data_IF_958010938546
#
_entry.id   IF_958010938546
#
_cell.length_a   1.000
_cell.length_b   1.000
_cell.length_c   1.000
_cell.angle_alpha   90.00
_cell.angle_beta   90.00
_cell.angle_gamma   90.00
#
_symmetry.space_group_name_H-M   'P 1'
#
loop_
_entity.id
_entity.type
_entity.pdbx_description
1 polymer ?
#
# COMPACT_ATOMS: atom_id res chain seq x y z
N UNK A 1 -5.92 11.78 39.39
CA UNK A 1 -5.43 10.77 39.11
C UNK A 1 -6.16 10.65 37.99
N UNK A 2 -5.07 9.85 36.92
CA UNK A 2 -5.58 9.48 35.28
C UNK A 2 -6.55 8.35 35.83
N UNK A 3 -7.45 7.94 35.15
CA UNK A 3 -8.42 7.04 35.31
C UNK A 3 -7.54 5.51 34.57
N UNK A 4 -7.20 4.38 34.63
CA UNK A 4 -6.72 3.29 33.82
C UNK A 4 -7.18 3.34 32.43
N UNK A 5 -8.45 3.20 32.02
CA UNK A 5 -8.76 3.55 30.54
C UNK A 5 -8.58 4.84 29.83
N UNK A 6 -8.69 6.22 30.37
CA UNK A 6 -7.97 7.33 29.74
C UNK A 6 -6.79 7.56 29.18
N UNK A 7 -5.77 6.83 30.34
CA UNK A 7 -4.72 6.37 30.07
C UNK A 7 -4.12 5.04 28.46
N UNK A 8 -4.97 4.60 28.50
CA UNK A 8 -5.36 3.21 27.42
C UNK A 8 -5.76 4.41 26.21
N UNK A 9 -6.77 5.46 26.30
CA UNK A 9 -7.29 6.27 25.41
C UNK A 9 -6.32 7.22 24.58
N UNK A 10 -5.53 7.97 25.95
CA UNK A 10 -4.53 8.34 25.01
C UNK A 10 -3.29 7.33 24.04
N UNK A 11 -3.05 6.55 24.73
CA UNK A 11 -2.08 5.61 24.07
C UNK A 11 -2.35 4.93 22.65
N UNK A 12 -3.68 4.52 22.72
CA UNK A 12 -4.17 3.57 21.42
C UNK A 12 -4.31 4.72 20.40
N UNK A 13 -5.20 6.07 20.80
CA UNK A 13 -4.94 7.45 19.58
C UNK A 13 -3.60 8.15 19.22
N UNK A 14 -2.89 7.78 20.40
CA UNK A 14 -1.13 8.17 19.49
C UNK A 14 -0.72 7.09 18.71
N UNK A 15 -1.01 6.16 18.98
CA UNK A 15 -0.51 4.63 18.22
C UNK A 15 -1.13 5.06 16.78
N UNK A 16 -2.93 4.75 16.98
CA UNK A 16 -3.20 4.87 15.49
C UNK A 16 -3.09 6.41 14.82
N UNK A 17 -2.52 7.02 15.29
CA UNK A 17 -2.06 8.72 14.82
C UNK A 17 -0.93 8.46 14.13
N UNK A 18 0.00 7.97 14.93
CA UNK A 18 1.34 7.75 14.45
C UNK A 18 1.45 7.22 12.90
N UNK A 19 0.78 5.73 13.05
CA UNK A 19 0.33 5.16 11.64
C UNK A 19 -0.17 6.00 10.50
N UNK A 20 -1.53 6.57 11.00
CA UNK A 20 -2.18 7.46 9.60
C UNK A 20 -1.30 8.50 9.19
N UNK A 21 -0.80 9.28 10.16
CA UNK A 21 0.19 10.62 9.74
C UNK A 21 1.79 9.81 8.90
N UNK A 22 1.99 8.82 8.71
CA UNK A 22 3.05 8.18 8.64
C UNK A 22 2.63 7.71 6.91
N UNK A 23 1.56 6.54 6.87
CA UNK A 23 0.63 6.56 5.95
C UNK A 23 0.25 7.80 4.64
N UNK A 24 0.08 8.74 5.06
CA UNK A 24 -0.10 10.07 4.65
C UNK A 24 -1.16 9.88 3.58
N UNK A 25 -0.92 9.91 1.96
CA UNK A 25 -2.03 9.88 0.84
C UNK A 25 -1.98 8.20 1.00
N UNK A 26 -1.13 7.36 1.32
CA UNK A 26 -1.52 5.58 1.09
C UNK A 26 -2.47 5.26 2.26
N UNK A 27 -2.83 5.78 3.19
CA UNK A 27 -4.23 5.44 4.13
C UNK A 27 -5.19 5.51 3.26
N UNK A 28 -6.17 4.15 3.20
CA UNK A 28 -7.37 2.99 3.23
C UNK A 28 -8.32 4.15 3.19
N UNK A 29 -8.27 4.78 4.60
CA UNK A 29 -9.53 5.06 5.27
C UNK A 29 -9.04 5.72 6.70
N UNK A 30 -9.60 6.41 7.30
CA UNK A 30 -9.50 7.60 8.21
C UNK A 30 -9.70 6.04 9.74
N UNK A 31 -8.92 6.49 10.47
CA UNK A 31 -8.43 5.33 11.92
C UNK A 31 -9.58 4.98 12.19
N UNK A 32 -10.31 3.78 12.44
CA UNK A 32 -11.29 3.36 13.23
C UNK A 32 -10.93 3.03 14.62
N UNK A 33 -11.60 2.79 15.56
CA UNK A 33 -11.83 2.97 16.96
C UNK A 33 -12.51 1.75 17.52
N UNK A 34 -11.96 0.77 18.30
CA UNK A 34 -12.81 -0.41 19.52
C UNK A 34 -12.47 0.48 20.97
N UNK A 35 -13.68 0.30 21.48
CA UNK A 35 -14.35 1.22 22.39
C UNK A 35 -14.79 0.10 23.69
N UNK A 36 -14.51 0.61 24.96
CA UNK A 36 -15.37 0.25 26.19
C UNK A 36 -16.14 1.40 26.60
N UNK A 37 -17.15 0.90 27.31
CA UNK A 37 -17.89 2.41 27.92
C UNK A 37 -17.89 1.98 29.37
N UNK A 38 -17.81 2.99 30.66
CA UNK A 38 -17.34 2.63 31.71
C UNK A 38 -18.96 2.83 32.40
N UNK A 39 -19.40 2.51 33.91
CA UNK A 39 -20.46 2.47 34.27
C UNK A 39 -21.08 4.54 34.34
N UNK A 40 -20.43 5.33 33.75
CA UNK A 40 -20.89 6.65 33.63
C UNK A 40 -21.39 6.81 32.41
N UNK A 41 -20.93 6.13 31.35
CA UNK A 41 -21.00 6.57 29.71
C UNK A 41 -20.15 7.05 29.74
N UNK A 42 -19.01 7.56 29.74
CA UNK A 42 -17.62 7.43 29.19
C UNK A 42 -17.07 6.49 28.24
N UNK A 43 -16.62 6.96 27.30
CA UNK A 43 -16.10 6.04 26.31
C UNK A 43 -14.66 6.28 26.07
N UNK A 44 -14.09 4.91 26.00
CA UNK A 44 -12.72 5.09 25.93
C UNK A 44 -12.14 4.21 25.19
N UNK A 45 -11.32 4.40 23.78
CA UNK A 45 -10.38 3.72 23.01
C UNK A 45 -9.97 2.93 23.39
N UNK A 46 -9.67 1.13 23.45
CA UNK A 46 -8.76 0.52 23.64
C UNK A 46 -8.12 -0.36 22.33
N UNK A 47 -8.59 -0.01 21.08
CA UNK A 47 -7.52 -0.56 20.09
C UNK A 47 -8.19 0.32 19.09
N UNK A 48 -7.64 0.33 17.84
CA UNK A 48 -7.70 0.82 16.46
C UNK A 48 -7.27 0.21 15.08
N UNK A 49 -7.76 0.74 14.18
CA UNK A 49 -6.96 0.03 12.64
C UNK A 49 -7.03 1.40 12.30
N UNK A 50 -6.02 1.33 10.95
CA UNK A 50 -5.69 2.13 9.89
C UNK A 50 -5.79 1.10 8.28
N UNK A 51 -6.42 1.63 7.64
CA UNK A 51 -6.36 0.36 6.49
C UNK A 51 -5.76 0.78 5.32
N UNK A 52 -5.00 -0.38 5.01
CA UNK A 52 -4.22 -0.02 3.61
C UNK A 52 -3.78 -0.80 2.37
N UNK A 53 -3.68 -0.13 1.54
CA UNK A 53 -3.78 -1.41 0.15
C UNK A 53 -2.12 -1.78 0.00
N UNK A 54 -2.13 -2.99 -0.09
CA UNK A 54 -0.99 -3.69 -0.06
C UNK A 54 -0.99 -4.48 -1.79
N UNK A 55 -1.71 -3.82 -2.44
CA UNK A 55 -1.77 -4.18 -3.95
C UNK A 55 -0.91 -4.31 -4.66
N UNK A 56 -0.62 -4.56 -5.52
CA UNK A 56 0.53 -3.39 -6.51
C UNK A 56 -0.07 -2.40 -7.55
N UNK A 57 0.10 -1.43 -7.84
CA UNK A 57 -0.32 -0.43 -8.95
C UNK A 57 0.56 -0.94 -10.47
N UNK A 58 -0.87 -1.25 -11.03
CA UNK A 58 -0.99 -2.03 -12.56
C UNK A 58 -0.22 -1.21 -13.53
N UNK A 59 1.19 -1.83 -13.77
CA UNK A 59 1.89 -1.56 -14.82
C UNK A 59 3.09 0.29 -14.10
N UNK A 60 3.00 0.59 -13.10
CA UNK A 60 3.42 1.12 -12.32
C UNK A 60 4.13 0.81 -11.04
N UNK A 61 5.99 0.02 -11.24
CA UNK A 61 6.34 -0.72 -10.05
C UNK A 61 7.51 0.54 -9.79
N UNK A 62 7.09 1.46 -9.95
CA UNK A 62 7.62 2.64 -9.00
C UNK A 62 6.84 3.17 -8.16
N UNK A 63 5.75 3.34 -8.82
CA UNK A 63 4.33 3.53 -7.35
C UNK A 63 4.04 2.40 -6.70
N UNK A 64 4.59 1.18 -6.76
CA UNK A 64 4.16 0.65 -6.23
C UNK A 64 5.40 0.33 -4.76
N UNK A 65 6.51 0.52 -5.47
CA UNK A 65 7.84 0.54 -4.81
C UNK A 65 7.29 1.70 -3.36
N UNK A 66 7.03 2.79 -4.10
CA UNK A 66 6.94 4.07 -3.70
C UNK A 66 5.64 4.02 -2.21
N UNK A 67 4.57 3.05 -2.90
CA UNK A 67 3.32 2.70 -1.76
C UNK A 67 3.86 1.56 -0.75
N UNK A 68 4.30 0.65 -1.23
CA UNK A 68 5.10 -0.28 -0.15
C UNK A 68 5.82 0.18 0.57
N UNK A 69 7.04 1.61 0.24
CA UNK A 69 7.70 1.96 1.20
C UNK A 69 7.15 2.85 2.35
N UNK A 70 6.28 3.55 1.77
CA UNK A 70 5.69 4.16 2.82
C UNK A 70 4.66 3.62 3.76
N UNK A 71 4.15 2.00 3.22
CA UNK A 71 3.05 1.22 4.34
C UNK A 71 4.34 1.05 5.36
N UNK A 72 5.75 0.47 4.73
CA UNK A 72 6.77 -0.34 5.93
C UNK A 72 7.19 0.63 6.47
N UNK A 73 7.45 2.22 6.44
CA UNK A 73 7.38 3.09 7.26
C UNK A 73 6.14 3.94 8.00
N UNK A 74 5.15 3.67 8.15
CA UNK A 74 4.51 3.65 8.67
C UNK A 74 4.08 2.23 9.61
N UNK A 75 4.05 0.68 9.37
CA UNK A 75 3.91 -0.04 10.18
C UNK A 75 4.71 0.34 11.79
N UNK A 76 6.12 0.82 11.67
CA UNK A 76 7.05 1.11 12.42
C UNK A 76 7.07 2.34 13.28
N UNK A 77 6.38 3.35 13.13
CA UNK A 77 5.92 4.63 13.37
C UNK A 77 5.74 5.40 14.57
N UNK A 78 4.86 4.00 15.50
CA UNK A 78 5.02 4.41 16.71
C UNK A 78 5.70 4.30 17.77
N UNK A 79 6.76 3.36 16.98
CA UNK A 79 7.96 2.75 18.13
C UNK A 79 7.67 1.66 18.89
N UNK A 80 6.56 1.14 18.98
CA UNK A 80 6.18 0.37 19.52
C UNK A 80 4.77 -0.66 19.02
N UNK A 81 5.44 -1.25 17.71
CA UNK A 81 4.81 -1.90 16.76
C UNK A 81 4.13 -2.96 17.11
N UNK A 82 2.79 -3.37 17.05
CA UNK A 82 1.82 -4.72 17.45
C UNK A 82 2.59 -5.81 16.54
N UNK A 83 1.65 -7.05 16.85
CA UNK A 83 2.05 -8.34 15.86
C UNK A 83 1.11 -8.06 14.53
N UNK A 84 0.33 -7.38 14.67
CA UNK A 84 -0.70 -6.87 13.30
C UNK A 84 0.51 -5.76 12.56
N UNK A 85 0.94 -4.74 13.43
CA UNK A 85 1.96 -3.81 11.96
C UNK A 85 2.98 -5.00 11.85
N UNK A 86 4.04 -5.87 12.31
CA UNK A 86 4.57 -6.41 11.79
C UNK A 86 4.41 -7.47 10.53
N UNK A 87 3.10 -7.83 10.69
CA UNK A 87 2.81 -8.63 9.74
C UNK A 87 2.59 -7.78 8.12
N UNK A 88 2.20 -6.55 8.70
CA UNK A 88 1.85 -5.57 7.71
C UNK A 88 2.93 -5.01 6.90
N UNK A 89 4.04 -4.77 8.10
CA UNK A 89 5.40 -4.67 7.41
C UNK A 89 6.18 -5.49 6.71
N UNK A 90 5.77 -6.79 7.17
CA UNK A 90 6.15 -7.71 6.46
C UNK A 90 6.20 -8.14 4.99
N UNK A 91 4.80 -7.94 4.63
CA UNK A 91 4.00 -7.74 3.42
C UNK A 91 4.79 -6.85 2.56
N UNK A 92 4.85 -5.26 3.04
CA UNK A 92 5.19 -3.95 2.73
C UNK A 92 6.29 -4.78 2.21
N UNK A 93 7.43 -5.30 3.02
CA UNK A 93 8.61 -5.57 2.44
C UNK A 93 8.94 -6.12 1.37
N UNK A 94 7.99 -7.21 1.39
CA UNK A 94 7.95 -8.36 -0.07
C UNK A 94 7.20 -7.77 -1.35
N UNK A 95 6.72 -6.65 -1.03
CA UNK A 95 5.92 -6.10 -1.78
C UNK A 95 6.91 -4.76 -2.77
N UNK A 96 7.37 -4.47 -1.61
CA UNK A 96 8.91 -3.36 -2.06
C UNK A 96 10.07 -4.31 -3.14
N UNK A 97 10.21 -5.43 -2.44
CA UNK A 97 11.18 -6.46 -3.41
C UNK A 97 10.70 -6.89 -4.64
N UNK A 98 9.21 -6.89 -4.46
CA UNK A 98 8.64 -7.17 -5.73
C UNK A 98 8.75 -6.14 -6.83
N UNK A 99 8.61 -4.95 -6.59
CA UNK A 99 8.42 -3.88 -7.28
C UNK A 99 10.19 -3.87 -7.49
N UNK A 100 11.24 -3.68 -6.72
CA UNK A 100 12.11 -3.54 -7.27
C UNK A 100 12.76 -4.29 -8.19
N UNK A 101 12.62 -5.37 -8.33
CA UNK A 101 12.90 -6.24 -9.24
C UNK A 101 11.99 -5.90 -10.83
N UNK A 102 11.14 -5.57 -10.73
CA UNK A 102 9.96 -5.34 -11.79
C UNK A 102 10.59 -3.88 -12.53
N UNK A 103 11.44 -3.39 -11.99
CA UNK A 103 11.91 -2.08 -12.61
C UNK A 103 13.03 -2.32 -13.25
N UNK A 104 14.26 -3.08 -12.65
CA UNK A 104 15.50 -3.96 -12.97
C UNK A 104 15.00 -4.53 -14.88
N UNK A 105 13.74 -5.63 -14.49
CA UNK A 105 13.73 -5.92 -15.80
C UNK A 105 12.84 -5.20 -16.69
N UNK A 106 12.28 -3.83 -16.16
CA UNK A 106 11.55 -2.52 -17.23
C UNK A 106 13.01 -2.42 -17.67
N UNK A 107 13.94 -1.65 -17.56
CA UNK A 107 15.56 -0.95 -17.71
C UNK A 107 15.88 -1.97 -18.52
N UNK A 108 16.07 -3.48 -18.05
CA UNK A 108 16.41 -4.18 -19.66
C UNK A 108 16.01 -3.86 -20.97
N UNK A 109 14.66 -4.53 -20.41
CA UNK A 109 13.74 -3.91 -21.66
C UNK A 109 13.67 -3.15 -22.85
N UNK A 110 13.93 -1.71 -21.93
CA UNK A 110 14.34 -0.65 -22.76
C UNK A 110 15.51 -0.11 -23.04
N UNK A 111 16.61 -1.26 -22.63
CA UNK A 111 18.24 -0.46 -22.62
C UNK A 111 18.90 -1.23 -23.80
N UNK A 112 18.54 -2.40 -24.93
CA UNK A 112 18.73 -2.84 -25.59
C UNK A 112 18.25 -3.33 -26.86
N UNK A 113 18.09 -2.61 -27.64
CA UNK A 113 17.62 -2.94 -29.10
C UNK A 113 18.97 -3.61 -30.13
N UNK A 114 19.19 -4.90 -30.16
CA UNK A 114 20.12 -6.01 -30.24
C UNK A 114 20.23 -5.40 -32.10
N UNK A 115 20.86 -5.13 -32.44
CA UNK A 115 20.87 -4.77 -33.74
C UNK A 115 20.32 -6.23 -35.04
N UNK A 116 19.81 -6.07 -35.41
CA UNK A 116 19.53 -7.17 -36.12
C UNK A 116 17.84 -7.87 -36.03
N UNK A 117 17.25 -6.96 -34.84
CA UNK A 117 15.68 -7.39 -34.81
C UNK A 117 14.77 -7.34 -36.04
N UNK A 118 13.86 -8.36 -35.77
CA UNK A 118 13.28 -8.87 -37.25
C UNK A 118 12.11 -8.34 -37.51
N UNK A 119 11.58 -7.08 -36.27
CA UNK A 119 10.37 -6.54 -36.30
C UNK A 119 11.23 -5.35 -37.18
N UNK A 120 11.88 -4.58 -36.98
CA UNK A 120 12.25 -2.80 -37.54
C UNK A 120 12.53 -3.58 -39.19
N UNK A 121 12.77 -4.74 -39.42
CA UNK A 121 13.10 -4.66 -40.54
C UNK A 121 11.81 -5.13 -41.49
N UNK A 122 10.68 -4.66 -40.97
CA UNK A 122 9.20 -5.05 -41.77
C UNK A 122 8.12 -3.84 -41.75
N UNK A 123 9.11 -2.36 -41.30
CA UNK A 123 8.47 -1.24 -40.83
C UNK A 123 8.90 -0.47 -41.85
N UNK A 124 9.61 -0.62 -42.46
CA UNK A 124 9.81 0.19 -43.67
C UNK A 124 9.65 0.13 -44.91
N UNK A 125 8.68 -0.52 -45.31
CA UNK A 125 7.83 -0.90 -46.63
C UNK A 125 6.44 -0.86 -46.33
N UNK A 126 5.63 0.14 -45.97
CA UNK A 126 4.09 0.13 -46.32
C UNK A 126 3.26 1.84 -45.95
N UNK A 127 3.41 2.40 -46.59
CA UNK A 127 2.78 3.90 -46.64
C UNK A 127 1.15 3.73 -46.52
N UNK A 128 1.00 3.28 -45.56
CA UNK A 128 -0.38 2.74 -45.32
C UNK A 128 -1.01 2.56 -43.74
N UNK A 129 -1.43 3.37 -42.89
CA UNK A 129 -2.33 2.85 -42.44
C UNK A 129 -2.56 4.16 -41.21
N UNK A 130 -3.91 5.17 -41.35
CA UNK A 130 -4.82 5.52 -40.08
C UNK A 130 -5.55 4.61 -39.78
N UNK A 131 -6.44 4.57 -38.52
CA UNK A 131 -7.10 3.94 -38.27
C UNK A 131 -7.15 2.62 -37.67
N UNK A 132 -6.61 2.68 -36.06
CA UNK A 132 -6.63 1.44 -35.13
C UNK A 132 -6.54 2.41 -34.08
N UNK A 133 -7.54 2.54 -33.26
CA UNK A 133 -7.44 2.61 -31.95
C UNK A 133 -8.88 2.63 -30.90
N UNK A 134 -9.61 1.53 -31.28
CA UNK A 134 -10.93 1.44 -31.03
C UNK A 134 -11.12 -0.02 -30.21
N UNK A 135 -10.26 -0.73 -30.19
CA UNK A 135 -10.23 -2.25 -29.18
C UNK A 135 -9.14 -2.50 -28.55
N UNK A 136 -10.03 -3.41 -27.67
CA UNK A 136 -8.99 -3.98 -25.79
C UNK A 136 -9.01 -2.70 -25.09
N UNK A 137 -9.78 -2.89 -23.93
CA UNK A 137 -9.44 -3.56 -22.85
C UNK A 137 -11.22 -3.50 -22.17
N UNK A 138 -11.45 -4.27 -21.85
CA UNK A 138 -13.08 -4.73 -20.83
C UNK A 138 -13.33 -5.89 -19.88
N UNK A 139 -13.29 -5.80 -18.81
CA UNK A 139 -13.39 -6.94 -17.69
C UNK A 139 -11.93 -7.65 -17.36
N UNK A 140 -12.10 -8.40 -16.29
CA UNK A 140 -12.77 -8.80 -14.68
C UNK A 140 -11.25 -9.06 -13.87
N UNK A 141 -11.61 -8.82 -12.27
CA UNK A 141 -12.06 -8.46 -11.70
C UNK A 141 -11.49 -8.04 -10.01
N UNK A 142 -12.20 -6.66 -9.09
CA UNK A 142 -11.29 -6.18 -8.32
C UNK A 142 -11.75 -7.05 -6.72
N UNK A 143 -11.02 -8.13 -6.83
CA UNK A 143 -10.91 -8.62 -5.17
C UNK A 143 -9.63 -8.49 -4.88
N UNK A 144 -9.31 -7.88 -4.21
CA UNK A 144 -7.78 -7.39 -3.39
C UNK A 144 -8.87 -6.27 -2.23
N UNK A 145 -9.35 -7.38 -1.28
CA UNK A 145 -9.53 -6.90 -0.09
C UNK A 145 -8.31 -6.11 0.88
N UNK A 146 -8.20 -4.70 1.38
CA UNK A 146 -7.41 -4.47 1.77
C UNK A 146 -6.92 -4.78 3.21
N UNK A 147 -5.50 -4.61 3.56
CA UNK A 147 -5.26 -5.55 4.95
C UNK A 147 -5.24 -4.14 5.73
N UNK A 148 -5.83 -4.46 6.90
CA UNK A 148 -5.88 -3.80 7.87
C UNK A 148 -4.28 -3.28 8.76
N UNK A 149 -4.26 -2.15 8.80
CA UNK A 149 -3.29 -1.72 9.74
C UNK A 149 -4.09 -1.97 11.35
N UNK A 150 -2.90 -2.55 12.49
CA UNK A 150 -3.43 -1.99 13.75
C UNK A 150 -4.29 -2.93 14.58
N UNK A 151 -3.60 -3.53 15.29
CA UNK A 151 -4.71 -4.34 16.70
C UNK A 151 -3.96 -4.05 18.18
N UNK A 152 -4.39 -3.82 18.98
CA UNK A 152 -3.60 -3.36 20.16
C UNK A 152 -4.12 -5.06 20.69
N UNK A 153 -3.17 -5.63 21.72
CA UNK A 153 -3.37 -6.67 22.39
C UNK A 153 -3.94 -6.71 23.79
#
# INVERSE_FOLDING_TARGET
MISPLSAIDAAVKAHEWSHLLTLGPYAAGPIQYDFVIDSEGNRYAVGGSVAVDLSPVPGDPEATARKAKAVLQAAYAPGNPSGADLQVAQKAYLLLRQAEKEQEASDESIGNPKEGSPWMARYASSEKWETWYDFWFEREDSQSRGVLVSLWA
#
